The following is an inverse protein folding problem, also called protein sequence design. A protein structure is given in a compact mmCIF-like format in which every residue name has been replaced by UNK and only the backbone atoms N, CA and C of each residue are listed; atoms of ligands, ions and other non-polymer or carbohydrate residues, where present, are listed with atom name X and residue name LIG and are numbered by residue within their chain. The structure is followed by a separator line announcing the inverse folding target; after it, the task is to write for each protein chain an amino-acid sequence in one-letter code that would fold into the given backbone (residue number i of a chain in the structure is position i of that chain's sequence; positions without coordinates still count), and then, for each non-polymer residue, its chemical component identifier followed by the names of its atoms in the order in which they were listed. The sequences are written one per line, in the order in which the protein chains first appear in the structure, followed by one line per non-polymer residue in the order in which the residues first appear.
data_IF_382390783266
#
_entry.id   IF_382390783266
#
_cell.length_a   1.000
_cell.length_b   1.000
_cell.length_c   1.000
_cell.angle_alpha   90.00
_cell.angle_beta   90.00
_cell.angle_gamma   90.00
#
_symmetry.space_group_name_H-M   'P 1'
#
loop_
_entity.id
_entity.type
_entity.pdbx_description
1 polymer ?
#
# COMPACT_ATOMS: atom_id res chain seq x y z
N UNK A 1 -1.25 -24.23 -1.25
CA UNK A 1 -0.74 -23.10 -0.51
C UNK A 1 -0.03 -21.67 -1.37
N UNK A 2 -0.63 -20.64 -1.07
CA UNK A 2 0.42 -19.62 -2.20
C UNK A 2 1.90 -19.33 -1.27
N UNK A 3 2.88 -18.90 -2.42
CA UNK A 3 3.89 -18.82 -1.76
C UNK A 3 4.36 -17.84 -0.91
N UNK A 4 3.68 -16.98 -0.95
CA UNK A 4 4.25 -16.02 0.36
C UNK A 4 2.92 -15.77 1.38
N UNK A 5 3.86 -16.39 2.36
CA UNK A 5 2.98 -17.08 3.87
C UNK A 5 3.49 -14.88 4.14
N UNK A 6 2.82 -14.85 5.45
CA UNK A 6 3.23 -13.59 5.61
C UNK A 6 2.72 -13.37 7.41
N UNK A 7 3.36 -12.29 8.11
CA UNK A 7 3.34 -12.60 9.29
C UNK A 7 3.28 -10.68 9.95
N UNK A 8 2.20 -11.15 10.83
CA UNK A 8 1.43 -9.88 11.43
C UNK A 8 1.45 -9.81 13.21
N UNK A 9 1.35 -8.68 13.45
CA UNK A 9 1.51 -8.51 14.97
C UNK A 9 0.38 -7.95 15.28
N UNK A 10 -0.34 -8.59 16.37
CA UNK A 10 -1.58 -7.99 16.86
C UNK A 10 -1.50 -8.46 18.33
N UNK A 11 -1.91 -7.21 19.07
CA UNK A 11 -2.20 -7.13 20.50
C UNK A 11 -0.50 -7.55 21.03
N UNK A 12 0.66 -7.23 20.72
CA UNK A 12 1.98 -7.92 20.77
C UNK A 12 2.36 -9.10 20.51
N UNK A 13 1.23 -9.86 19.89
CA UNK A 13 1.67 -11.53 19.40
C UNK A 13 1.66 -11.08 18.02
N UNK A 14 2.31 -12.58 17.64
CA UNK A 14 2.65 -12.86 15.95
C UNK A 14 1.92 -13.89 15.67
N UNK A 15 1.31 -13.58 14.30
CA UNK A 15 0.66 -14.36 13.59
C UNK A 15 1.10 -14.82 12.68
N UNK A 16 1.45 -16.05 11.96
CA UNK A 16 1.80 -16.41 10.81
C UNK A 16 -0.27 -16.41 9.82
N UNK A 17 -0.04 -16.25 8.54
CA UNK A 17 -1.22 -15.65 7.74
C UNK A 17 -0.46 -16.52 6.52
N UNK A 18 -1.23 -17.51 6.11
CA UNK A 18 -1.28 -18.60 4.96
C UNK A 18 -2.50 -18.66 4.00
N UNK A 19 -2.25 -18.77 2.79
CA UNK A 19 -3.35 -18.71 1.89
C UNK A 19 -3.47 -20.17 1.57
N UNK A 20 -5.00 -20.52 1.90
CA UNK A 20 -5.37 -21.91 1.44
C UNK A 20 -6.22 -22.03 0.09
N UNK A 21 -6.16 -22.83 -0.78
CA UNK A 21 -6.36 -22.49 -2.07
C UNK A 21 -6.99 -23.91 -2.42
N UNK A 22 -8.30 -24.22 -2.82
CA UNK A 22 -9.17 -25.15 -3.39
C UNK A 22 -8.78 -25.04 -4.89
N UNK A 23 -8.23 -26.59 -5.53
CA UNK A 23 -8.13 -26.18 -7.17
C UNK A 23 -8.09 -27.53 -7.70
N UNK A 24 -8.54 -27.30 -9.03
CA UNK A 24 -8.82 -28.36 -9.69
C UNK A 24 -8.47 -28.34 -11.34
N UNK A 25 -8.20 -29.46 -11.82
CA UNK A 25 -7.69 -29.81 -13.15
C UNK A 25 -9.04 -30.23 -14.63
N UNK A 26 -9.97 -30.43 -13.75
CA UNK A 26 -11.36 -30.68 -14.80
C UNK A 26 -12.61 -29.94 -14.59
N UNK A 27 -12.20 -28.80 -14.23
CA UNK A 27 -13.39 -27.79 -13.86
C UNK A 27 -14.07 -27.52 -15.21
N UNK A 28 -15.51 -27.94 -15.32
CA UNK A 28 -15.69 -27.31 -17.19
C UNK A 28 -15.94 -26.22 -17.75
N UNK A 29 -15.51 -25.97 -18.96
CA UNK A 29 -15.82 -24.75 -19.67
C UNK A 29 -14.78 -23.52 -19.00
N UNK A 30 -13.84 -24.09 -18.66
CA UNK A 30 -12.23 -23.06 -18.27
C UNK A 30 -11.25 -23.45 -18.62
N UNK A 31 -10.34 -22.27 -18.42
CA UNK A 31 -9.32 -22.32 -19.72
C UNK A 31 -8.05 -23.19 -18.64
N UNK A 32 -7.11 -24.02 -18.74
CA UNK A 32 -6.20 -24.44 -17.78
C UNK A 32 -5.09 -23.32 -17.82
N UNK A 33 -4.32 -23.29 -16.73
CA UNK A 33 -3.08 -22.46 -16.79
C UNK A 33 -1.95 -23.75 -15.97
N UNK A 34 -1.03 -23.27 -16.04
CA UNK A 34 0.15 -23.93 -15.39
C UNK A 34 0.42 -23.19 -13.89
N UNK A 35 0.61 -23.92 -12.78
CA UNK A 35 0.60 -23.85 -11.49
C UNK A 35 1.46 -24.80 -10.94
N UNK A 36 2.61 -24.23 -10.33
CA UNK A 36 3.56 -25.12 -9.80
C UNK A 36 4.22 -25.71 -10.94
N UNK A 37 4.25 -27.00 -10.34
CA UNK A 37 4.39 -28.34 -11.49
C UNK A 37 3.11 -28.75 -11.84
N UNK A 38 2.15 -28.30 -11.42
CA UNK A 38 0.55 -28.55 -11.70
C UNK A 38 0.06 -28.24 -12.77
N UNK A 39 -0.94 -28.61 -13.37
CA UNK A 39 -1.97 -27.80 -14.49
C UNK A 39 -3.36 -27.99 -13.70
N UNK A 40 -4.07 -26.67 -13.62
CA UNK A 40 -5.25 -26.42 -13.16
C UNK A 40 -6.21 -25.48 -13.82
N UNK A 41 -7.60 -25.54 -13.59
CA UNK A 41 -8.58 -24.93 -14.22
C UNK A 41 -9.17 -23.55 -13.45
N UNK A 42 -9.70 -24.44 -12.09
CA UNK A 42 -9.98 -24.26 -11.05
C UNK A 42 -9.08 -23.16 -10.30
N UNK A 43 -9.29 -22.22 -9.63
CA UNK A 43 -9.05 -22.29 -8.22
C UNK A 43 -9.63 -20.94 -7.86
N UNK A 44 -9.97 -21.18 -5.92
CA UNK A 44 -10.19 -20.20 -5.33
C UNK A 44 -9.42 -19.93 -3.66
N UNK A 45 -9.49 -19.02 -3.25
CA UNK A 45 -8.77 -18.62 -2.14
C UNK A 45 -9.62 -18.85 -0.85
N UNK A 46 -10.08 -20.33 -0.99
CA UNK A 46 -11.23 -20.42 -0.05
C UNK A 46 -11.40 -20.59 1.48
N UNK A 47 -9.69 -20.26 1.61
CA UNK A 47 -9.43 -20.37 2.90
C UNK A 47 -8.02 -19.85 3.60
N UNK A 48 -8.02 -19.12 4.70
CA UNK A 48 -6.84 -18.37 5.23
C UNK A 48 -6.90 -19.30 6.56
N UNK A 49 -5.77 -19.70 6.61
CA UNK A 49 -4.89 -20.13 7.77
C UNK A 49 -4.16 -19.22 8.81
N UNK A 50 -4.36 -19.84 9.84
CA UNK A 50 -3.92 -18.39 11.06
C UNK A 50 -2.96 -19.12 12.01
N UNK A 51 -1.59 -19.27 12.07
CA UNK A 51 -0.98 -19.84 13.04
C UNK A 51 -0.13 -18.97 13.97
N UNK A 52 -0.45 -19.58 15.42
CA UNK A 52 -0.08 -18.27 16.61
C UNK A 52 1.03 -18.90 16.52
N UNK A 53 2.63 -17.78 16.50
CA UNK A 53 3.69 -18.26 16.43
C UNK A 53 4.59 -18.93 17.62
N UNK A 54 3.52 -18.18 18.68
CA UNK A 54 3.96 -18.88 20.61
C UNK A 54 3.48 -20.35 20.41
N UNK A 55 2.43 -20.67 20.26
CA UNK A 55 1.61 -21.71 20.76
C UNK A 55 1.61 -22.63 19.26
N UNK A 56 1.74 -22.73 18.05
CA UNK A 56 1.42 -22.98 17.12
C UNK A 56 -0.25 -23.29 17.09
N UNK A 57 -0.93 -23.05 17.41
CA UNK A 57 -2.29 -22.88 17.75
C UNK A 57 -2.63 -22.91 15.67
N UNK A 58 -3.12 -23.73 15.19
CA UNK A 58 -3.66 -23.70 13.60
C UNK A 58 -5.17 -23.19 13.75
N UNK A 59 -5.83 -22.29 12.97
CA UNK A 59 -7.36 -21.75 12.65
C UNK A 59 -7.21 -21.99 11.28
N UNK A 60 -8.23 -22.80 10.90
CA UNK A 60 -8.73 -22.57 9.28
C UNK A 60 -10.03 -21.61 9.37
N UNK A 61 -10.30 -20.79 8.41
CA UNK A 61 -11.09 -19.32 8.38
C UNK A 61 -11.56 -19.90 7.29
N UNK A 62 -12.77 -20.07 7.19
CA UNK A 62 -13.62 -20.21 5.43
C UNK A 62 -13.87 -18.85 4.96
N UNK A 63 -13.29 -18.16 4.01
CA UNK A 63 -13.52 -16.36 3.36
C UNK A 63 -14.01 -16.69 2.14
N UNK A 64 -14.40 -17.83 0.68
CA UNK A 64 -15.12 -17.84 0.03
C UNK A 64 -16.65 -19.07 0.52
N UNK A 65 -17.44 -18.75 1.03
CA UNK A 65 -18.16 -19.69 1.47
C UNK A 65 -19.05 -19.93 0.07
N UNK A 66 -19.04 -19.61 -1.13
CA UNK A 66 -19.73 -19.54 -2.40
C UNK A 66 -18.97 -20.82 -2.95
N UNK A 67 -17.77 -21.38 -2.65
CA UNK A 67 -16.96 -22.11 -3.28
C UNK A 67 -17.62 -23.73 -3.25
N UNK A 68 -17.68 -24.30 -4.06
CA UNK A 68 -18.29 -25.76 -3.83
C UNK A 68 -17.14 -26.69 -3.24
N UNK A 69 -16.03 -26.77 -3.88
CA UNK A 69 -14.96 -27.22 -2.97
C UNK A 69 -15.03 -27.66 -1.56
N UNK A 70 -14.51 -26.35 -1.33
CA UNK A 70 -14.50 -25.75 0.25
C UNK A 70 -15.93 -26.37 0.95
N UNK A 71 -17.16 -26.55 0.29
CA UNK A 71 -18.23 -26.96 1.05
C UNK A 71 -18.28 -28.24 1.49
N UNK A 72 -17.29 -29.12 0.61
CA UNK A 72 -17.31 -29.95 0.65
C UNK A 72 -16.01 -30.78 1.50
N UNK A 73 -15.07 -30.32 1.52
CA UNK A 73 -14.30 -29.98 2.64
C UNK A 73 -15.07 -29.91 3.89
N UNK A 74 -15.59 -28.88 4.37
CA UNK A 74 -16.69 -28.61 5.04
C UNK A 74 -17.56 -29.74 5.58
N UNK A 75 -18.58 -30.34 4.99
CA UNK A 75 -19.20 -31.34 4.98
C UNK A 75 -18.41 -32.78 5.36
N UNK A 76 -17.20 -32.67 5.02
CA UNK A 76 -16.05 -34.18 5.36
C UNK A 76 -15.14 -34.19 6.57
N UNK A 77 -15.22 -32.82 7.04
CA UNK A 77 -14.55 -32.18 8.39
C UNK A 77 -14.84 -30.78 8.72
N UNK A 78 -16.65 -31.56 9.88
CA UNK A 78 -16.98 -30.22 10.27
C UNK A 78 -16.02 -30.04 11.42
N UNK A 79 -15.41 -30.03 12.26
CA UNK A 79 -14.53 -29.87 13.31
C UNK A 79 -13.05 -28.60 12.27
N UNK A 80 -12.87 -28.79 11.52
CA UNK A 80 -11.89 -28.20 10.69
C UNK A 80 -11.70 -27.02 10.56
N UNK A 81 -13.01 -26.17 9.93
CA UNK A 81 -12.75 -25.14 9.14
C UNK A 81 -13.94 -24.49 10.32
N UNK A 82 -13.42 -23.12 10.87
CA UNK A 82 -14.36 -21.91 10.95
C UNK A 82 -14.90 -20.97 10.01
N UNK A 83 -15.78 -20.22 10.65
CA UNK A 83 -16.49 -19.50 9.60
C UNK A 83 -15.51 -17.95 9.88
N UNK A 84 -15.54 -17.27 8.67
CA UNK A 84 -14.63 -16.06 9.07
C UNK A 84 -14.89 -15.06 9.67
N UNK A 85 -16.26 -14.99 9.96
CA UNK A 85 -16.77 -14.08 11.04
C UNK A 85 -16.27 -14.50 12.82
N UNK A 86 -16.06 -15.42 12.82
CA UNK A 86 -15.03 -15.90 14.04
C UNK A 86 -13.87 -15.60 13.86
N UNK A 87 -12.87 -15.12 13.09
CA UNK A 87 -11.91 -14.51 13.20
C UNK A 87 -11.67 -12.73 13.51
N UNK A 88 -10.74 -12.97 14.74
CA UNK A 88 -10.58 -12.05 15.76
C UNK A 88 -9.97 -10.59 14.55
N UNK A 89 -10.68 -9.68 14.56
CA UNK A 89 -10.64 -8.25 14.28
C UNK A 89 -9.65 -7.62 13.78
N UNK A 90 -8.86 -7.60 14.36
CA UNK A 90 -7.00 -7.32 14.37
C UNK A 90 -6.39 -7.94 13.21
N UNK A 91 -6.56 -9.33 13.18
CA UNK A 91 -5.96 -10.36 12.00
C UNK A 91 -6.59 -10.08 11.04
N UNK A 92 -8.32 -9.97 11.12
CA UNK A 92 -8.75 -9.32 9.66
C UNK A 92 -8.96 -8.08 9.22
N UNK A 93 -8.21 -7.23 9.61
CA UNK A 93 -7.75 -6.41 9.01
C UNK A 93 -6.64 -6.49 8.50
N UNK A 94 -5.97 -7.21 9.08
CA UNK A 94 -4.81 -7.65 7.46
C UNK A 94 -4.49 -8.40 6.58
N UNK A 95 -5.78 -8.87 6.38
CA UNK A 95 -5.95 -10.16 5.22
C UNK A 95 -5.85 -9.11 3.80
N UNK A 96 -4.72 -10.19 3.08
CA UNK A 96 -4.69 -9.22 1.61
C UNK A 96 -5.15 -10.67 0.67
N UNK A 97 -5.17 -10.01 -0.72
CA UNK A 97 -5.31 -10.62 -1.80
C UNK A 97 -3.86 -10.96 -2.03
N UNK A 98 -3.86 -12.80 -1.95
CA UNK A 98 -2.88 -13.62 -2.28
C UNK A 98 -2.01 -13.28 -3.56
N UNK A 99 -0.82 -13.52 -3.78
CA UNK A 99 -0.13 -13.20 -5.12
C UNK A 99 -0.43 -14.01 -5.74
N UNK A 100 -0.60 -15.42 -5.20
CA UNK A 100 -0.28 -16.78 -6.66
C UNK A 100 -1.50 -16.49 -7.68
N UNK A 101 -2.64 -16.40 -6.98
CA UNK A 101 -4.02 -16.29 -7.10
C UNK A 101 -4.35 -15.03 -8.19
N UNK A 102 -3.71 -14.11 -7.98
CA UNK A 102 -4.08 -12.54 -8.81
C UNK A 102 -2.65 -12.81 -9.67
N UNK A 103 -1.43 -13.45 -9.66
CA UNK A 103 -0.54 -14.02 -10.97
C UNK A 103 -1.22 -14.99 -12.05
N UNK A 104 -2.31 -15.75 -11.20
CA UNK A 104 -3.25 -16.49 -12.29
C UNK A 104 -4.62 -15.81 -12.71
N UNK A 105 -5.13 -14.83 -12.11
CA UNK A 105 -6.34 -14.11 -12.46
C UNK A 105 -5.47 -13.22 -13.42
N UNK A 106 -4.26 -12.02 -13.42
CA UNK A 106 -3.47 -11.62 -14.43
C UNK A 106 -3.47 -12.64 -15.71
N UNK A 107 -2.74 -13.57 -15.65
CA UNK A 107 -2.83 -14.26 -16.91
C UNK A 107 -4.10 -14.56 -17.95
N UNK A 108 -5.18 -14.62 -17.14
CA UNK A 108 -5.77 -14.70 -17.89
C UNK A 108 -6.90 -13.45 -18.01
N UNK A 109 -6.79 -12.66 -17.22
CA UNK A 109 -7.17 -11.08 -17.74
C UNK A 109 -6.70 -10.43 -18.70
N UNK A 110 -4.74 -10.96 -19.36
CA UNK A 110 -4.91 -10.47 -20.09
C UNK A 110 -4.71 -11.16 -21.73
N UNK A 111 -5.72 -11.49 -21.63
CA UNK A 111 -6.34 -12.50 -22.78
C UNK A 111 -8.08 -11.75 -22.77
N UNK A 112 -8.44 -12.30 -21.46
CA UNK A 112 -10.23 -12.02 -21.42
C UNK A 112 -11.02 -10.27 -21.02
N UNK A 113 -10.00 -9.47 -21.13
CA UNK A 113 -10.10 -8.27 -20.69
C UNK A 113 -11.40 -7.47 -21.48
N UNK A 114 -11.40 -8.01 -22.58
CA UNK A 114 -12.21 -7.53 -23.93
C UNK A 114 -13.74 -7.90 -23.43
N UNK A 115 -14.43 -6.88 -24.19
CA UNK A 115 -16.54 -7.08 -23.69
C UNK A 115 -16.87 -7.73 -24.21
N UNK A 116 -17.59 -8.40 -23.55
CA UNK A 116 -18.31 -10.00 -23.75
C UNK A 116 -19.44 -9.35 -25.05
N UNK A 117 -18.80 -8.95 -26.02
CA UNK A 117 -20.48 -8.35 -27.20
C UNK A 117 -19.66 -9.25 -28.07
N UNK A 118 -20.58 -9.71 -29.54
CA UNK A 118 -19.98 -9.86 -30.90
C UNK A 118 -18.86 -8.79 -31.46
N UNK A 119 -18.67 -7.82 -30.79
CA UNK A 119 -17.38 -6.58 -31.47
C UNK A 119 -16.11 -7.14 -30.46
N UNK A 120 -15.99 -7.28 -29.29
CA UNK A 120 -15.23 -8.20 -28.30
C UNK A 120 -14.65 -9.49 -28.45
N UNK A 121 -15.72 -10.25 -29.00
CA UNK A 121 -15.57 -11.56 -29.37
C UNK A 121 -14.18 -11.15 -30.54
N UNK A 122 -14.54 -10.83 -31.49
CA UNK A 122 -13.98 -10.56 -32.63
C UNK A 122 -11.93 -10.38 -32.28
N UNK A 123 -11.87 -9.22 -31.41
CA UNK A 123 -10.82 -8.70 -31.14
C UNK A 123 -10.10 -10.02 -30.31
N UNK A 124 -11.21 -11.02 -29.71
CA UNK A 124 -10.59 -12.22 -29.23
C UNK A 124 -10.07 -13.26 -29.50
N UNK A 125 -10.84 -13.22 -30.91
CA UNK A 125 -10.82 -14.58 -31.61
C UNK A 125 -9.50 -14.15 -33.23
N UNK A 126 -9.38 -12.85 -32.95
CA UNK A 126 -8.64 -12.29 -34.16
C UNK A 126 -7.11 -12.15 -33.32
N UNK A 127 -7.30 -12.43 -31.41
CA UNK A 127 -5.91 -12.07 -30.32
C UNK A 127 -5.25 -10.41 -30.81
N UNK A 128 -5.95 -9.29 -31.22
CA UNK A 128 -5.91 -8.33 -31.38
C UNK A 128 -5.34 -7.24 -30.62
N UNK A 129 -6.05 -7.41 -29.43
CA UNK A 129 -5.89 -6.44 -27.68
C UNK A 129 -5.38 -7.49 -26.97
N UNK A 130 -4.35 -7.83 -27.18
CA UNK A 130 -3.64 -9.17 -26.25
C UNK A 130 -3.06 -8.57 -25.50
N UNK A 131 -2.78 -8.63 -24.20
CA UNK A 131 -1.45 -7.70 -23.19
C UNK A 131 -0.73 -9.21 -22.74
N UNK A 132 0.32 -8.59 -22.11
CA UNK A 132 1.69 -9.27 -21.48
C UNK A 132 1.27 -8.72 -20.07
N UNK A 133 2.11 -10.02 -19.21
CA UNK A 133 3.06 -9.63 -18.15
C UNK A 133 4.36 -8.96 -18.99
N UNK A 134 4.45 -7.20 -17.80
CA UNK A 134 5.68 -6.52 -18.10
C UNK A 134 6.93 -7.38 -18.11
N UNK A 135 8.17 -6.95 -18.60
CA UNK A 135 9.43 -7.30 -18.33
C UNK A 135 9.85 -6.21 -17.61
N UNK A 136 11.26 -7.25 -16.93
CA UNK A 136 12.34 -5.88 -16.06
C UNK A 136 13.41 -5.92 -16.06
N UNK A 137 14.56 -5.79 -16.01
CA UNK A 137 15.92 -6.25 -15.64
C UNK A 137 16.61 -6.01 -13.88
N UNK A 138 17.73 -6.87 -13.98
CA UNK A 138 18.23 -6.50 -12.21
C UNK A 138 19.59 -6.37 -13.05
N UNK A 139 20.00 -5.55 -13.33
CA UNK A 139 21.47 -5.25 -13.34
C UNK A 139 21.65 -4.52 -14.71
N UNK A 140 22.41 -3.55 -15.13
CA UNK A 140 23.12 -3.35 -16.15
C UNK A 140 23.92 -4.67 -16.52
N UNK A 141 23.41 -4.87 -18.16
CA UNK A 141 23.20 -6.54 -18.78
C UNK A 141 22.73 -7.49 -18.36
N UNK A 142 21.65 -7.17 -17.20
CA UNK A 142 21.02 -8.50 -16.59
C UNK A 142 20.12 -8.75 -17.69
N UNK A 143 19.11 -10.24 -16.93
CA UNK A 143 18.78 -10.73 -18.18
C UNK A 143 17.12 -10.45 -17.99
N UNK A 144 16.20 -10.37 -19.10
CA UNK A 144 14.79 -9.37 -18.65
C UNK A 144 14.01 -10.45 -17.92
N UNK A 145 13.36 -10.24 -17.24
CA UNK A 145 12.58 -11.23 -15.92
C UNK A 145 11.33 -10.64 -15.87
N UNK A 146 10.24 -11.31 -15.84
CA UNK A 146 8.80 -10.98 -15.81
C UNK A 146 8.25 -9.99 -14.75
N UNK A 147 7.97 -9.55 -14.12
CA UNK A 147 7.66 -7.87 -13.13
C UNK A 147 6.42 -9.32 -12.45
N UNK A 148 6.89 -9.43 -10.98
CA UNK A 148 5.97 -10.04 -10.06
C UNK A 148 4.76 -8.61 -9.70
N UNK A 149 3.94 -9.15 -9.26
CA UNK A 149 2.85 -8.58 -8.36
C UNK A 149 3.67 -7.70 -7.26
N UNK A 150 2.96 -6.65 -6.71
CA UNK A 150 3.37 -6.06 -5.77
C UNK A 150 2.66 -5.09 -4.80
N UNK A 151 2.59 -4.91 -3.29
CA UNK A 151 1.98 -4.42 -2.44
C UNK A 151 2.27 -2.90 -2.79
N UNK A 152 1.58 -2.27 -2.76
CA UNK A 152 1.78 -0.97 -2.27
C UNK A 152 0.78 -0.27 -1.44
N UNK A 153 0.61 0.90 -0.44
CA UNK A 153 -0.26 2.09 0.11
C UNK A 153 -0.36 3.43 -1.03
N UNK A 154 -1.48 2.81 -1.70
CA UNK A 154 -1.73 3.86 -3.06
C UNK A 154 -3.05 4.67 -2.73
N UNK A 155 -3.47 5.69 -3.06
CA UNK A 155 -4.86 6.01 -3.19
C UNK A 155 -5.30 6.26 -4.65
N UNK A 156 -6.38 4.72 -4.97
CA UNK A 156 -7.04 5.16 -6.39
C UNK A 156 -7.19 6.54 -7.02
N UNK A 157 -7.51 6.45 -7.62
CA UNK A 157 -8.17 7.65 -8.72
C UNK A 157 -9.40 7.58 -7.90
N UNK A 158 -10.29 8.84 -7.98
CA UNK A 158 -11.92 9.47 -7.29
C UNK A 158 -11.65 8.83 -6.44
N UNK A 159 -10.96 8.08 -5.28
CA UNK A 159 -10.95 7.49 -4.10
C UNK A 159 -10.08 8.73 -2.73
N UNK A 160 -10.71 9.16 -1.81
CA UNK A 160 -10.60 10.16 -1.17
C UNK A 160 -9.36 9.57 0.00
N UNK A 161 -9.28 8.21 0.02
CA UNK A 161 -7.84 7.93 1.23
C UNK A 161 -6.99 6.51 0.53
N UNK A 162 -5.82 6.89 1.14
CA UNK A 162 -4.61 5.91 0.28
C UNK A 162 -5.40 4.32 0.85
N UNK A 163 -5.44 3.30 0.29
CA UNK A 163 -5.66 1.88 0.43
C UNK A 163 -4.24 1.11 0.37
N UNK A 164 -4.31 -0.19 0.86
CA UNK A 164 -3.08 -1.07 0.34
C UNK A 164 -4.24 -1.89 -0.65
N UNK A 165 -2.95 -2.14 -1.88
CA UNK A 165 -3.31 -2.46 -2.90
C UNK A 165 -2.35 -3.10 -3.58
N UNK A 166 -2.79 -4.53 -4.19
CA UNK A 166 -1.57 -5.62 -4.80
C UNK A 166 -1.82 -5.22 -6.16
N UNK A 167 -1.09 -4.59 -7.08
CA UNK A 167 -0.51 -4.11 -7.97
C UNK A 167 0.00 -5.29 -9.40
N UNK A 168 -0.35 -4.99 -10.32
CA UNK A 168 0.20 -5.21 -11.72
C UNK A 168 0.04 -4.25 -12.46
N UNK A 169 0.76 -3.80 -13.66
CA UNK A 169 0.97 -3.42 -14.89
C UNK A 169 0.89 -4.39 -15.93
N UNK A 170 0.08 -3.72 -16.98
CA UNK A 170 0.70 -4.65 -18.43
C UNK A 170 0.87 -3.70 -19.63
N UNK A 171 1.69 -4.59 -20.58
CA UNK A 171 1.93 -4.00 -21.46
C UNK A 171 1.68 -4.98 -22.50
N UNK A 172 1.13 -4.01 -24.14
CA UNK A 172 0.59 -5.21 -25.16
C UNK A 172 1.51 -6.19 -25.48
N UNK A 173 0.99 -7.12 -25.68
CA UNK A 173 1.85 -8.44 -26.46
C UNK A 173 2.74 -7.67 -27.84
N UNK A 174 3.93 -8.58 -27.15
CA UNK A 174 5.72 -7.89 -27.85
C UNK A 174 5.88 -6.43 -28.26
N UNK A 175 5.12 -5.54 -27.43
CA UNK A 175 5.31 -3.97 -27.00
C UNK A 175 5.65 -3.70 -25.19
N UNK A 176 6.65 -2.69 -25.43
CA UNK A 176 7.23 -2.25 -23.89
C UNK A 176 6.88 -1.17 -23.68
N UNK A 177 5.82 -0.63 -23.90
CA UNK A 177 4.87 0.68 -23.22
C UNK A 177 3.71 0.37 -22.69
N UNK A 178 3.46 0.92 -21.42
CA UNK A 178 2.42 0.44 -20.58
C UNK A 178 1.34 0.86 -21.58
N UNK A 179 0.03 0.00 -21.11
CA UNK A 179 -1.24 -0.05 -21.67
C UNK A 179 -2.52 -0.26 -20.29
N UNK A 180 -1.89 -0.40 -19.66
CA UNK A 180 -3.16 -0.86 -18.49
C UNK A 180 -2.12 -1.24 -17.40
N UNK A 181 -2.99 -0.80 -15.76
CA UNK A 181 -2.66 -2.05 -14.59
C UNK A 181 -4.01 -2.11 -13.84
N UNK A 182 -3.60 -3.25 -12.91
CA UNK A 182 -4.65 -4.08 -12.62
C UNK A 182 -4.86 -3.79 -10.84
N UNK A 183 -5.47 -3.36 -10.04
CA UNK A 183 -4.88 -3.49 -8.78
C UNK A 183 -6.21 -4.26 -8.12
N UNK A 184 -6.09 -5.17 -7.40
CA UNK A 184 -6.44 -5.97 -6.49
C UNK A 184 -6.80 -5.47 -4.75
N UNK A 185 -7.72 -4.95 -4.30
CA UNK A 185 -7.93 -3.99 -3.15
C UNK A 185 -7.98 -4.78 -2.00
N UNK A 186 -7.29 -4.82 -1.08
CA UNK A 186 -7.12 -5.36 0.23
C UNK A 186 -8.15 -5.09 1.46
N UNK A 187 -8.27 -3.79 1.62
CA UNK A 187 -9.01 -2.66 2.95
C UNK A 187 -10.39 -3.09 2.86
N UNK A 188 -11.09 -3.23 3.95
CA UNK A 188 -12.14 -3.03 4.44
C UNK A 188 -13.67 -4.07 3.75
N UNK A 189 -14.75 -3.12 3.19
CA UNK A 189 -15.43 -3.60 2.43
C UNK A 189 -15.19 -3.72 0.78
N UNK A 190 -13.89 -3.22 0.42
CA UNK A 190 -13.45 -3.18 -0.69
C UNK A 190 -12.74 -4.46 -0.94
N UNK A 191 -12.30 -5.58 0.35
CA UNK A 191 -11.60 -6.72 0.03
C UNK A 191 -11.79 -7.15 -1.18
N UNK A 192 -10.60 -7.73 -2.08
CA UNK A 192 -10.80 -8.79 -2.86
C UNK A 192 -11.61 -8.25 -4.13
N UNK A 193 -11.99 -7.06 -4.12
CA UNK A 193 -12.20 -6.17 -5.58
C UNK A 193 -11.24 -5.97 -6.38
N UNK A 194 -11.57 -5.80 -7.59
CA UNK A 194 -10.45 -5.72 -8.88
C UNK A 194 -10.88 -4.54 -9.74
N UNK A 195 -9.52 -3.93 -9.71
CA UNK A 195 -9.91 -2.59 -10.60
C UNK A 195 -8.89 -2.12 -11.44
N UNK A 196 -8.83 -2.17 -12.98
CA UNK A 196 -8.36 -2.19 -14.07
C UNK A 196 -8.29 -0.77 -14.91
N UNK A 197 -7.67 -0.32 -14.69
CA UNK A 197 -7.33 1.13 -15.31
C UNK A 197 -6.49 1.22 -16.64
N UNK A 198 -7.23 1.12 -17.79
CA UNK A 198 -6.76 0.96 -19.04
C UNK A 198 -6.43 2.81 -19.54
N UNK A 199 -4.94 2.70 -19.97
CA UNK A 199 -4.33 4.06 -20.39
C UNK A 199 -5.02 4.31 -21.63
N UNK A 200 -4.91 5.58 -22.09
CA UNK A 200 -5.55 6.48 -23.07
C UNK A 200 -4.15 6.15 -24.35
N UNK A 201 -4.68 6.05 -25.53
CA UNK A 201 -3.77 5.26 -26.36
C UNK A 201 -3.17 6.13 -27.24
N UNK A 202 -3.43 7.78 -27.10
CA UNK A 202 -2.81 8.40 -27.69
C UNK A 202 -1.56 8.99 -26.78
N UNK A 203 -1.52 8.38 -25.84
CA UNK A 203 0.10 8.82 -25.20
C UNK A 203 0.72 7.83 -25.03
N UNK A 204 2.05 7.71 -25.43
CA UNK A 204 3.34 6.69 -25.25
C UNK A 204 3.67 6.57 -23.61
N UNK A 205 3.22 5.72 -22.74
CA UNK A 205 3.86 5.30 -21.31
C UNK A 205 5.10 4.91 -21.14
N UNK A 206 6.15 4.57 -20.89
CA UNK A 206 7.06 3.70 -20.68
C UNK A 206 6.57 2.78 -19.98
N UNK A 207 7.08 1.38 -20.36
CA UNK A 207 6.98 0.18 -19.11
C UNK A 207 8.17 0.15 -18.47
N UNK A 208 7.86 -1.12 -17.54
CA UNK A 208 9.12 -1.19 -16.77
C UNK A 208 10.50 -1.71 -17.45
N UNK A 209 10.54 -2.36 -18.39
CA UNK A 209 11.64 -2.72 -19.29
C UNK A 209 12.62 -1.46 -19.65
N UNK A 210 11.51 -0.62 -20.50
CA UNK A 210 11.75 0.47 -21.08
C UNK A 210 12.53 1.90 -19.94
N UNK A 211 12.07 1.51 -18.60
CA UNK A 211 12.80 2.80 -17.71
C UNK A 211 14.01 2.07 -16.64
N UNK A 212 14.04 0.65 -16.41
CA UNK A 212 15.10 -0.24 -16.23
C UNK A 212 16.45 -0.09 -17.35
N UNK A 213 16.00 0.03 -18.53
CA UNK A 213 16.95 0.28 -19.58
C UNK A 213 17.59 1.81 -19.74
N UNK A 214 16.60 2.42 -19.11
CA UNK A 214 17.59 3.95 -19.34
C UNK A 214 17.63 4.01 -17.87
N UNK A 215 17.46 3.55 -17.05
CA UNK A 215 18.22 3.19 -15.34
C UNK A 215 19.74 2.47 -15.78
N UNK A 216 19.57 1.96 -16.58
CA UNK A 216 20.93 1.35 -16.14
C UNK A 216 21.97 2.07 -17.37
N UNK A 217 21.75 2.59 -18.80
CA UNK A 217 22.16 3.58 -19.30
C UNK A 217 22.56 4.95 -18.98
N UNK A 218 21.92 5.14 -17.57
CA UNK A 218 22.64 6.42 -17.20
C UNK A 218 24.04 6.38 -16.48
N UNK A 219 24.78 6.96 -17.06
CA UNK A 219 25.99 7.14 -16.98
C UNK A 219 26.59 6.97 -15.30
N UNK A 220 26.24 8.07 -14.45
CA UNK A 220 26.33 7.93 -12.88
C UNK A 220 25.84 6.54 -12.19
N UNK A 221 24.74 6.03 -12.31
CA UNK A 221 24.66 5.31 -11.89
C UNK A 221 24.79 3.43 -12.54
N UNK A 222 25.58 3.33 -13.48
CA UNK A 222 26.85 2.72 -14.30
C UNK A 222 27.72 2.57 -13.68
N UNK A 223 28.33 3.59 -13.27
CA UNK A 223 29.47 4.03 -12.99
C UNK A 223 29.55 3.82 -11.06
N UNK A 224 28.62 3.64 -10.58
CA UNK A 224 28.25 3.30 -9.09
C UNK A 224 27.97 1.90 -8.96
N UNK A 225 26.99 1.41 -10.12
CA UNK A 225 27.20 -0.39 -10.28
C UNK A 225 28.46 -0.81 -10.05
N UNK A 226 28.99 -0.09 -11.03
CA UNK A 226 30.86 -1.24 -11.30
C UNK A 226 31.61 -0.84 -10.31
N UNK A 227 31.14 -0.06 -9.24
CA UNK A 227 32.16 0.49 -7.90
C UNK A 227 31.77 -0.37 -6.98
N UNK A 228 30.37 -0.60 -7.14
CA UNK A 228 29.71 -0.85 -5.42
C UNK A 228 30.03 -2.88 -5.59
N UNK A 229 29.45 -3.26 -7.16
CA UNK A 229 30.33 -4.98 -7.33
C UNK A 229 31.70 -4.99 -7.22
N UNK A 230 32.43 -4.44 -5.93
CA UNK A 230 33.82 -5.08 -6.78
C UNK A 230 34.54 -5.56 -5.02
N UNK A 231 35.34 -6.53 -5.16
CA UNK A 231 35.97 -6.92 -4.38
C UNK A 231 35.55 -7.62 -2.89
N UNK A 232 34.56 -8.26 -2.77
CA UNK A 232 33.78 -8.49 -1.40
C UNK A 232 32.47 -7.87 -1.28
N UNK A 233 32.12 -7.35 -1.92
CA UNK A 233 30.83 -6.53 -2.29
C UNK A 233 30.04 -6.89 -2.97
N UNK A 234 28.59 -6.82 -3.28
CA UNK A 234 27.41 -7.31 -4.29
C UNK A 234 26.33 -6.24 -4.39
N UNK A 235 26.09 -5.49 -5.81
CA UNK A 235 25.07 -4.73 -6.19
C UNK A 235 24.19 -5.36 -6.13
N UNK A 236 22.61 -5.09 -5.39
CA UNK A 236 21.42 -6.19 -6.03
C UNK A 236 20.48 -4.55 -6.38
N UNK A 237 19.63 -4.57 -7.44
CA UNK A 237 18.45 -4.06 -7.65
C UNK A 237 17.53 -4.50 -6.95
N UNK A 238 16.90 -3.66 -6.23
CA UNK A 238 15.25 -3.86 -5.78
C UNK A 238 14.48 -4.26 -6.93
N UNK A 239 13.04 -4.93 -6.70
CA UNK A 239 12.03 -4.40 -7.08
C UNK A 239 11.51 -3.06 -8.25
N UNK A 240 11.59 -3.22 -9.39
CA UNK A 240 11.00 -1.83 -10.51
C UNK A 240 9.57 -1.70 -10.16
N UNK A 241 9.05 -0.62 -9.02
CA UNK A 241 7.91 -0.49 -8.57
C UNK A 241 7.37 0.55 -10.07
N UNK A 242 6.20 0.03 -10.49
CA UNK A 242 5.19 1.43 -11.00
C UNK A 242 4.22 1.72 -10.80
N UNK A 243 4.60 3.03 -9.78
CA UNK A 243 3.36 3.52 -9.43
C UNK A 243 2.84 4.48 -9.65
N UNK A 244 1.26 4.79 -10.06
CA UNK A 244 0.41 5.61 -10.51
C UNK A 244 0.47 6.80 -9.32
N UNK A 245 0.67 7.87 -9.90
CA UNK A 245 0.62 9.30 -8.82
C UNK A 245 0.02 10.22 -10.08
N UNK A 246 -1.25 10.81 -9.52
CA UNK A 246 -2.43 11.68 -10.10
C UNK A 246 -2.45 11.32 -11.58
N UNK A 247 -2.25 11.43 -12.36
CA UNK A 247 -2.10 11.32 -13.72
C UNK A 247 -0.84 11.31 -14.78
N UNK A 248 0.53 10.96 -14.20
CA UNK A 248 1.45 10.16 -14.31
C UNK A 248 1.61 8.83 -13.58
N UNK A 249 2.95 8.88 -13.85
CA UNK A 249 3.42 7.27 -12.86
C UNK A 249 5.08 7.76 -12.68
N UNK A 250 5.33 6.95 -11.23
CA UNK A 250 6.38 7.47 -10.68
C UNK A 250 7.03 5.94 -10.49
N UNK A 251 8.17 6.11 -10.97
CA UNK A 251 9.39 4.45 -11.28
C UNK A 251 10.02 4.30 -9.82
N UNK A 252 10.16 3.87 -8.98
CA UNK A 252 10.76 3.59 -7.86
C UNK A 252 11.82 2.27 -7.70
N UNK A 253 13.22 2.24 -7.62
CA UNK A 253 13.91 1.35 -7.65
C UNK A 253 14.83 0.92 -6.01
N UNK A 254 15.14 0.35 -5.15
CA UNK A 254 15.75 1.06 -4.19
C UNK A 254 16.98 -0.20 -4.84
N UNK A 255 17.91 0.28 -4.30
CA UNK A 255 19.46 0.01 -4.27
C UNK A 255 20.23 -0.97 -3.49
N UNK A 256 20.35 -1.91 -3.13
CA UNK A 256 21.30 -2.49 -1.84
C UNK A 256 22.72 -3.11 -2.29
N UNK A 257 23.29 -3.00 -1.15
CA UNK A 257 24.43 -3.51 -1.46
C UNK A 257 24.78 -4.67 -0.18
N UNK A 258 25.19 -5.49 -0.58
CA UNK A 258 25.77 -6.63 0.34
C UNK A 258 27.23 -7.23 0.45
N UNK A 259 27.97 -8.19 1.23
CA UNK A 259 28.89 -8.67 1.35
C UNK A 259 28.56 -9.74 0.57
N UNK A 260 29.83 -10.39 -0.28
CA UNK A 260 29.79 -11.87 -0.62
C UNK A 260 29.95 -12.78 -0.12
N UNK A 261 29.86 -12.62 1.76
CA UNK A 261 29.54 -13.45 2.31
C UNK A 261 28.50 -14.21 2.59
N UNK A 262 28.43 -15.29 3.20
CA UNK A 262 26.88 -16.15 2.92
C UNK A 262 25.47 -15.34 4.30
N UNK A 263 26.67 -14.61 5.41
CA UNK A 263 25.60 -13.98 6.06
C UNK A 263 25.37 -12.69 6.06
N UNK A 264 25.25 -12.11 5.29
CA UNK A 264 25.30 -10.32 5.03
C UNK A 264 24.04 -9.93 4.83
N UNK A 265 23.51 -9.11 5.82
CA UNK A 265 22.07 -8.34 5.53
C UNK A 265 22.31 -6.97 4.27
N UNK A 266 21.35 -7.56 2.96
CA UNK A 266 21.45 -6.49 2.53
C UNK A 266 21.36 -4.87 2.81
N UNK A 267 21.97 -4.13 2.89
CA UNK A 267 21.58 -2.70 3.13
C UNK A 267 21.49 -1.41 1.86
N UNK A 268 20.27 -0.97 2.20
CA UNK A 268 19.69 -0.02 1.36
C UNK A 268 20.79 1.25 1.15
N UNK A 269 21.55 1.20 -0.11
CA UNK A 269 22.41 2.43 -0.59
C UNK A 269 21.81 3.64 -1.53
N UNK A 270 21.23 3.55 -2.39
CA UNK A 270 20.58 4.60 -2.57
C UNK A 270 18.61 4.00 -3.12
N UNK A 271 18.53 4.95 -4.09
CA UNK A 271 17.06 5.29 -4.51
C UNK A 271 16.93 5.55 -5.58
N UNK A 272 16.57 5.27 -6.69
CA UNK A 272 15.97 5.82 -7.84
C UNK A 272 14.67 5.95 -7.69
N UNK A 273 14.66 7.37 -8.54
CA UNK A 273 12.75 7.41 -8.81
C UNK A 273 13.00 7.60 -10.49
N UNK A 274 11.99 7.32 -11.04
CA UNK A 274 12.34 7.82 -13.01
C UNK A 274 10.38 8.62 -12.85
N UNK A 275 10.40 8.96 -13.76
CA UNK A 275 9.17 9.65 -14.33
C UNK A 275 9.86 9.42 -16.05
N UNK A 276 8.84 9.97 -17.00
CA UNK A 276 8.55 9.96 -18.53
C UNK A 276 9.85 10.52 -18.99
N UNK A 277 10.48 11.72 -18.07
CA UNK A 277 11.59 12.71 -18.55
C UNK A 277 12.56 12.59 -18.25
N UNK A 278 12.70 12.31 -16.43
CA UNK A 278 13.94 12.03 -15.76
C UNK A 278 14.45 11.07 -15.07
N UNK A 279 15.47 10.95 -14.52
CA UNK A 279 16.10 10.12 -13.68
C UNK A 279 16.34 10.20 -12.95
N UNK A 280 16.15 10.48 -11.12
CA UNK A 280 16.81 10.62 -10.02
C UNK A 280 17.46 10.16 -9.41
N UNK A 281 18.51 9.89 -8.87
CA UNK A 281 19.49 9.09 -8.03
C UNK A 281 20.10 10.09 -6.77
N UNK A 282 19.54 9.25 -5.84
CA UNK A 282 20.11 10.02 -4.57
C UNK A 282 20.05 8.62 -3.53
N UNK A 283 20.95 8.86 -2.53
CA UNK A 283 20.62 8.17 -0.89
C UNK A 283 19.67 8.10 -0.46
N UNK A 284 18.38 8.68 -0.20
CA UNK A 284 17.20 9.00 0.14
C UNK A 284 16.10 9.32 -0.61
N UNK A 285 14.96 8.31 -0.04
CA UNK A 285 13.93 8.86 -1.26
C UNK A 285 13.32 10.39 -1.26
N UNK A 286 13.28 11.53 -0.88
CA UNK A 286 13.42 12.60 -0.25
C UNK A 286 14.52 13.17 -1.43
N UNK A 287 15.57 13.20 -1.03
CA UNK A 287 16.38 13.69 -2.51
C UNK A 287 16.28 13.05 -3.72
N UNK A 288 16.03 12.12 -3.64
CA UNK A 288 15.27 11.59 -5.19
C UNK A 288 14.07 12.11 -5.59
N UNK A 289 13.46 12.55 -4.59
CA UNK A 289 11.82 13.32 -4.75
C UNK A 289 12.39 14.98 -5.55
N UNK A 290 13.49 15.54 -4.79
CA UNK A 290 13.97 16.53 -5.13
C UNK A 290 14.67 17.06 -5.95
N UNK A 291 15.23 15.86 -6.45
CA UNK A 291 15.81 15.89 -7.71
C UNK A 291 14.84 15.77 -9.15
N UNK A 292 13.77 14.83 -8.70
CA UNK A 292 13.08 14.97 -9.17
C UNK A 292 11.77 15.68 -10.15
N UNK A 293 11.72 16.49 -9.03
CA UNK A 293 10.53 17.82 -9.18
C UNK A 293 10.64 19.00 -8.73
N UNK A 294 12.58 19.01 -8.26
CA UNK A 294 13.06 19.91 -8.02
C UNK A 294 12.11 20.54 -6.60
N UNK A 295 13.04 21.56 -5.76
CA UNK A 295 13.35 22.39 -4.41
C UNK A 295 11.53 22.47 -3.97
N UNK A 296 10.10 22.81 -4.71
CA UNK A 296 9.00 22.94 -4.59
C UNK A 296 9.01 22.67 -2.92
N UNK A 297 8.49 23.66 -1.95
CA UNK A 297 7.99 23.15 -0.52
C UNK A 297 7.11 22.03 -1.01
N UNK A 298 6.66 20.56 -0.73
CA UNK A 298 5.99 19.83 -0.66
C UNK A 298 4.99 20.38 0.16
N UNK A 299 3.96 19.98 -0.08
CA UNK A 299 2.54 20.33 1.31
C UNK A 299 2.87 19.92 2.49
N UNK A 300 3.11 20.18 3.96
CA UNK A 300 3.47 20.20 5.09
C UNK A 300 3.05 18.90 5.35
N UNK A 301 4.12 17.91 5.40
CA UNK A 301 3.88 16.61 6.64
C UNK A 301 2.66 16.73 7.08
N UNK A 302 1.53 16.05 6.99
CA UNK A 302 0.64 16.48 7.74
C UNK A 302 1.11 15.25 8.61
N UNK A 303 1.65 15.52 9.90
CA UNK A 303 1.74 14.48 11.24
C UNK A 303 0.47 13.84 11.48
N UNK A 304 0.67 12.50 11.40
CA UNK A 304 -0.37 11.97 11.68
C UNK A 304 -1.22 12.49 12.85
N UNK A 305 -2.29 12.81 12.99
CA UNK A 305 -3.11 13.51 14.17
C UNK A 305 -2.79 12.55 14.82
N UNK A 306 -2.65 13.69 16.54
CA UNK A 306 -2.04 12.74 17.61
C UNK A 306 -2.57 11.84 17.75
N UNK A 307 -2.66 11.01 17.79
CA UNK A 307 -3.68 9.43 18.45
C UNK A 307 -4.00 9.57 19.66
N UNK A 308 -5.23 10.44 19.58
CA UNK A 308 -5.81 10.88 21.28
C UNK A 308 -6.14 9.79 21.90
N UNK A 309 -4.89 9.13 22.45
CA UNK A 309 -5.25 8.05 23.54
C UNK A 309 -6.08 8.09 24.71
N UNK A 310 -6.92 6.79 25.25
CA UNK A 310 -7.89 7.44 26.23
C UNK A 310 -7.28 8.39 27.10
N UNK A 311 -5.69 8.08 27.56
CA UNK A 311 -5.38 9.25 28.56
C UNK A 311 -5.45 10.70 28.27
N UNK A 312 -4.94 10.78 27.43
CA UNK A 312 -5.60 12.35 26.39
C UNK A 312 -7.07 12.62 26.20
N UNK A 313 -7.72 11.88 26.21
CA UNK A 313 -9.46 11.84 26.17
C UNK A 313 -9.94 12.20 27.93
N UNK A 314 -9.35 11.66 28.67
CA UNK A 314 -9.22 11.40 30.74
C UNK A 314 -8.64 13.03 30.82
N UNK A 315 -7.27 13.77 30.40
CA UNK A 315 -6.68 15.07 30.76
C UNK A 315 -8.26 15.96 30.07
N UNK A 316 -8.00 15.70 28.75
CA UNK A 316 -9.09 16.98 28.08
C UNK A 316 -10.42 17.02 28.99
N UNK A 317 -10.67 16.20 29.25
CA UNK A 317 -12.47 16.26 30.25
C UNK A 317 -12.13 17.03 31.90
N UNK A 318 -10.88 16.10 32.13
CA UNK A 318 -10.47 16.96 33.32
C UNK A 318 -10.21 18.42 33.44
N UNK A 319 -9.70 18.96 32.26
CA UNK A 319 -9.52 20.66 31.61
C UNK A 319 -10.91 21.41 31.60
N UNK A 320 -11.19 20.48 30.87
CA UNK A 320 -12.85 20.98 30.67
C UNK A 320 -13.49 21.00 31.86
N UNK A 321 -13.58 20.44 32.86
CA UNK A 321 -14.04 20.43 34.30
C UNK A 321 -13.58 22.13 35.25
N UNK A 322 -12.31 21.95 35.28
CA UNK A 322 -11.36 23.07 36.10
C UNK A 322 -12.23 24.34 35.14
N UNK A 323 -12.44 24.36 33.86
CA UNK A 323 -12.30 25.56 33.30
C UNK A 323 -13.87 26.29 33.46
N UNK A 324 -14.63 25.22 33.44
CA UNK A 324 -15.95 25.57 34.06
C UNK A 324 -16.14 25.81 35.39
N UNK A 325 -15.55 25.39 36.49
CA UNK A 325 -15.57 26.09 38.07
C UNK A 325 -14.57 27.27 37.76
N UNK A 326 -13.72 27.17 37.28
CA UNK A 326 -13.03 28.74 37.45
C UNK A 326 -14.09 30.04 36.88
N UNK A 327 -14.60 29.89 35.79
CA UNK A 327 -15.31 30.55 34.95
C UNK A 327 -16.89 30.49 35.81
N UNK A 328 -17.78 29.24 36.76
CA UNK A 328 -18.42 30.05 37.54
C UNK A 328 -17.75 30.83 38.79
N UNK A 329 -16.95 30.45 39.17
CA UNK A 329 -16.15 31.51 40.20
C UNK A 329 -15.79 32.77 40.15
N UNK A 330 -15.38 33.02 38.74
CA UNK A 330 -15.56 34.27 38.24
C UNK A 330 -16.68 35.52 38.31
N UNK A 331 -17.80 34.42 37.71
CA UNK A 331 -18.90 34.84 37.34
C UNK A 331 -19.96 35.56 38.84
N UNK A 332 -19.87 34.45 39.38
CA UNK A 332 -20.09 34.82 41.25
C UNK A 332 -19.15 35.72 41.70
N UNK A 333 -17.85 36.07 41.73
CA UNK A 333 -16.80 37.31 42.06
C UNK A 333 -17.91 38.17 41.48
N UNK A 334 -18.20 38.45 40.01
CA UNK A 334 -18.79 39.27 39.25
C UNK A 334 -20.00 40.05 39.50
N UNK A 335 -21.09 38.81 40.28
CA UNK A 335 -22.25 39.35 40.71
C UNK A 335 -22.18 40.16 42.16
N UNK A 336 -21.13 39.64 42.64
CA UNK A 336 -20.78 40.18 44.47
C UNK A 336 -19.83 41.63 44.15
N UNK A 337 -19.06 42.34 43.11
CA UNK A 337 -18.50 43.32 42.91
C UNK A 337 -17.41 43.20 43.19
N UNK A 338 -16.71 41.85 42.89
CA UNK A 338 -15.21 41.47 43.56
C UNK A 338 -15.07 41.36 42.52
N UNK A 339 -14.26 42.46 41.57
CA UNK A 339 -13.46 42.67 40.46
C UNK A 339 -11.77 41.91 40.32
N UNK A 340 -11.64 41.89 41.57
CA UNK A 340 -10.31 41.20 41.39
C UNK A 340 -9.86 39.78 41.29
N UNK A 341 -10.99 39.45 42.46
CA UNK A 341 -11.40 37.48 42.23
C UNK A 341 -12.47 37.22 41.13
N UNK A 342 -12.63 37.83 40.20
CA UNK A 342 -13.08 37.62 38.73
C UNK A 342 -11.76 38.01 38.24
N UNK A 343 -11.14 38.92 37.74
CA UNK A 343 -9.66 38.99 37.24
C UNK A 343 -8.84 37.81 37.56
N UNK A 344 -9.06 37.17 38.69
CA UNK A 344 -8.18 36.47 38.96
C UNK A 344 -8.22 35.21 38.25
N UNK A 345 -9.98 34.75 38.57
CA UNK A 345 -10.68 33.45 37.83
C UNK A 345 -10.44 33.44 36.35
N UNK A 346 -10.65 34.33 35.99
CA UNK A 346 -10.46 34.94 34.30
C UNK A 346 -9.11 34.36 33.88
N UNK A 347 -8.28 34.48 34.29
CA UNK A 347 -6.99 34.37 34.20
C UNK A 347 -6.28 33.02 34.31
N UNK A 348 -7.30 32.09 35.17
CA UNK A 348 -6.72 30.81 35.07
C UNK A 348 -7.62 29.78 34.12
N UNK A 349 -8.95 30.65 33.88
CA UNK A 349 -9.84 30.37 32.38
C UNK A 349 -9.15 30.09 31.59
N UNK A 350 -8.06 31.10 30.94
CA UNK A 350 -7.12 31.74 29.57
C UNK A 350 -5.84 30.55 29.78
N UNK A 351 -5.70 30.32 31.15
CA UNK A 351 -4.28 29.44 31.24
C UNK A 351 -4.84 27.62 31.20
N UNK A 352 -6.04 27.22 30.96
CA UNK A 352 -6.49 26.23 30.87
C UNK A 352 -7.30 26.25 29.12
N UNK A 353 -7.66 27.09 28.81
CA UNK A 353 -8.17 27.30 27.29
C UNK A 353 -6.91 26.84 26.69
N UNK A 354 -5.26 27.41 27.18
CA UNK A 354 -4.21 27.38 26.55
C UNK A 354 -3.88 25.75 26.26
N UNK A 355 -3.81 25.25 27.44
CA UNK A 355 -3.22 24.16 27.66
C UNK A 355 -3.97 23.31 26.64
N UNK A 356 -5.42 23.33 26.78
CA UNK A 356 -6.46 22.71 25.81
C UNK A 356 -6.06 22.77 24.52
N UNK A 357 -5.89 23.86 24.01
CA UNK A 357 -5.00 24.08 22.60
C UNK A 357 -4.01 23.39 22.36
N UNK A 358 -3.62 23.70 23.29
CA UNK A 358 -2.16 22.77 23.40
C UNK A 358 -1.66 21.10 22.93
N UNK A 359 -3.10 20.56 23.77
CA UNK A 359 -3.21 18.85 23.73
C UNK A 359 -4.75 18.62 22.24
N UNK A 360 -5.14 19.71 21.19
CA UNK A 360 -6.01 19.61 20.26
C UNK A 360 -5.54 20.12 18.84
N UNK A 361 -4.33 20.25 19.42
CA UNK A 361 -3.40 20.95 17.58
C UNK A 361 -3.69 21.55 17.21
N UNK A 362 -4.64 22.97 17.21
CA UNK A 362 -4.88 23.46 16.29
C UNK A 362 -4.34 24.91 16.60
N UNK A 363 -3.53 24.98 15.46
CA UNK A 363 -2.71 26.50 15.36
C UNK A 363 -3.15 28.04 15.54
N UNK A 364 -2.41 28.80 16.19
CA UNK A 364 -2.66 30.02 16.58
C UNK A 364 -3.25 30.69 15.05
N UNK A 365 -4.39 30.94 14.64
CA UNK A 365 -4.41 32.47 13.83
C UNK A 365 -3.87 33.41 14.80
N UNK A 366 -2.76 33.94 14.06
CA UNK A 366 -2.05 35.41 14.31
C UNK A 366 -4.02 35.96 14.55
N UNK A 367 -2.69 37.30 15.78
CA UNK A 367 -4.40 38.61 15.85
C UNK A 367 -4.25 39.66 14.72
N UNK A 368 -5.15 39.56 14.05
CA UNK A 368 -4.82 41.48 13.56
C UNK A 368 -4.60 42.26 13.75
N UNK A 369 -3.87 42.77 13.69
CA UNK A 369 -3.28 44.33 14.39
C UNK A 369 -5.06 44.95 14.35
N UNK A 370 -4.78 45.72 15.56
CA UNK A 370 -6.15 46.43 15.94
C UNK A 370 -5.46 47.89 15.35
N UNK A 371 -6.71 48.70 14.78
CA UNK A 371 -6.68 49.90 14.21
C UNK A 371 -5.75 50.89 15.37
N UNK A 372 -5.08 51.76 15.43
CA UNK A 372 -4.30 52.79 15.92
C UNK A 372 -5.40 54.32 15.78
N UNK A 373 -5.89 54.71 16.92
CA UNK A 373 -6.18 55.82 17.02
C UNK A 373 -5.98 56.90 16.38
N UNK A 374 -6.73 58.07 15.39
CA UNK A 374 -5.77 59.02 14.65
C UNK A 374 -6.55 60.44 15.61
N UNK A 375 -6.32 61.43 15.71
CA UNK A 375 -6.38 62.44 17.14
C UNK A 375 -7.70 63.25 16.60
#
# INVERSE_FOLDING_TARGET
FDGDSYLVVVDGRLYWILDAYTTASTYPYSQTIGYGDNEINYIRNSVKVVIDAYEGTTDFYVVDQKDPLIKAYQATFPSLFKPIDLMPSGIRAHLRVPEDLFRAQVLIYSTYHVNADPSGAKVLFAREDVWAVPTTQTGPGGQQIALDPYYVLFRLPGEQNPEFLLIMPFTPLGKNNLVSWLAARNDGSQYGQYVSYVLPKDKTIFGPQQVASRINANTTISADFTLFDQAGSSVQQGNLLVVPIGNSFLYFEPIYLRSKTASSLPELKRVILADQASVAYATTLDGALQQLVGTGTGPPVTQPPPSVTPAVVAQITDLVTQANAHYQAAYDALKRGDLTTFSTEMAKVGQILQQLQTLTGKATASPSPSPSPSP
#
